data_IF_851264159364
#
_entry.id   IF_851264159364
#
_cell.length_a   1.000
_cell.length_b   1.000
_cell.length_c   1.000
_cell.angle_alpha   90.00
_cell.angle_beta   90.00
_cell.angle_gamma   90.00
#
_symmetry.space_group_name_H-M   'P 1'
#
loop_
_entity.id
_entity.type
_entity.pdbx_description
1 polymer ?
#
# COMPACT_ATOMS: atom_id res chain seq x y z
N UNK A 1 -38.40 -5.69 39.54
CA UNK A 1 -37.77 -7.07 38.45
C UNK A 1 -37.71 -6.19 37.03
N UNK A 2 -38.51 -4.94 37.31
CA UNK A 2 -38.76 -4.24 35.92
C UNK A 2 -37.79 -3.31 35.62
N UNK A 3 -36.55 -2.75 36.29
CA UNK A 3 -35.91 -2.11 36.51
C UNK A 3 -34.48 -2.96 35.37
N UNK A 4 -34.13 -4.35 35.70
CA UNK A 4 -32.81 -5.04 35.23
C UNK A 4 -32.92 -5.35 33.62
N UNK A 5 -33.94 -4.94 33.23
CA UNK A 5 -34.40 -5.44 31.73
C UNK A 5 -34.06 -4.48 30.76
N UNK A 6 -34.26 -3.15 31.83
CA UNK A 6 -33.87 -2.12 30.94
C UNK A 6 -32.29 -1.56 30.68
N UNK A 7 -31.48 -1.91 31.74
CA UNK A 7 -29.95 -1.64 32.07
C UNK A 7 -29.47 -2.61 31.06
N UNK A 8 -29.84 -3.69 30.72
CA UNK A 8 -29.47 -4.84 29.60
C UNK A 8 -29.55 -4.40 28.11
N UNK A 9 -30.97 -3.79 27.86
CA UNK A 9 -30.75 -3.00 26.32
C UNK A 9 -29.78 -2.01 26.47
N UNK A 10 -29.96 -1.19 27.16
CA UNK A 10 -28.67 -0.43 27.23
C UNK A 10 -27.08 -0.25 26.83
N UNK A 11 -26.82 -1.42 27.77
CA UNK A 11 -25.48 -2.12 27.75
C UNK A 11 -25.58 -3.01 26.26
N UNK A 12 -26.15 -3.67 25.68
CA UNK A 12 -26.40 -4.18 24.43
C UNK A 12 -26.23 -3.27 23.11
N UNK A 13 -27.12 -2.03 23.73
CA UNK A 13 -26.84 -0.31 22.67
C UNK A 13 -26.04 -0.01 22.59
N UNK A 14 -25.09 0.11 23.76
CA UNK A 14 -23.76 0.43 23.89
C UNK A 14 -22.80 -0.05 23.24
N UNK A 15 -22.43 -1.22 23.18
CA UNK A 15 -21.85 -2.33 23.17
C UNK A 15 -21.60 -2.23 21.58
N UNK A 16 -23.13 -2.66 20.43
CA UNK A 16 -23.23 -2.52 19.25
C UNK A 16 -22.51 -1.14 18.96
N UNK A 17 -23.24 0.07 19.25
CA UNK A 17 -22.10 1.38 18.89
C UNK A 17 -20.94 1.66 18.75
N UNK A 18 -20.10 1.06 19.65
CA UNK A 18 -18.87 0.52 19.58
C UNK A 18 -18.26 -0.17 19.13
N UNK A 19 -18.77 -1.17 18.91
CA UNK A 19 -18.60 -1.90 17.51
C UNK A 19 -18.20 -1.34 16.14
N UNK A 20 -19.97 -0.58 15.66
CA UNK A 20 -19.58 0.44 14.74
C UNK A 20 -19.02 1.40 14.94
N UNK A 21 -18.64 2.06 15.48
CA UNK A 21 -17.54 3.06 16.01
C UNK A 21 -16.12 2.59 15.30
N UNK A 22 -16.18 1.27 16.02
CA UNK A 22 -14.57 1.02 15.59
C UNK A 22 -14.23 0.14 14.39
N UNK A 23 -15.24 -0.23 13.52
CA UNK A 23 -15.24 -0.34 12.17
C UNK A 23 -15.37 1.25 11.43
N UNK A 24 -15.87 2.06 11.87
CA UNK A 24 -15.47 3.16 10.95
C UNK A 24 -14.58 3.49 10.91
N UNK A 25 -13.92 3.29 12.31
CA UNK A 25 -12.39 3.90 11.93
C UNK A 25 -11.44 3.35 11.28
N UNK A 26 -11.74 1.57 11.37
CA UNK A 26 -11.09 0.58 10.50
C UNK A 26 -10.89 0.92 9.15
N UNK A 27 -12.52 1.29 8.54
CA UNK A 27 -12.69 1.96 6.97
C UNK A 27 -11.67 3.28 6.44
N UNK A 28 -11.70 4.11 7.72
CA UNK A 28 -10.83 5.22 7.28
C UNK A 28 -9.45 4.65 7.40
N UNK A 29 -8.87 3.94 7.65
CA UNK A 29 -7.51 3.82 8.06
C UNK A 29 -7.59 2.71 6.70
N UNK A 30 -8.31 2.19 5.60
CA UNK A 30 -8.08 1.19 4.86
C UNK A 30 -8.07 2.40 4.03
N UNK A 31 -9.22 3.83 3.95
CA UNK A 31 -9.34 3.84 2.56
C UNK A 31 -8.19 5.14 2.46
N UNK A 32 -7.18 5.16 3.80
CA UNK A 32 -6.13 6.56 4.52
C UNK A 32 -4.97 5.31 3.18
N UNK A 33 -4.92 4.26 3.45
CA UNK A 33 -4.21 3.46 3.21
C UNK A 33 -4.32 2.55 1.32
N UNK A 34 -5.07 2.62 1.06
CA UNK A 34 -5.61 2.59 -0.03
C UNK A 34 -5.29 3.82 -1.26
N UNK A 35 -5.76 4.86 -0.65
CA UNK A 35 -5.10 6.32 -1.29
C UNK A 35 -3.58 6.34 -1.28
N UNK A 36 -2.63 6.03 -0.60
CA UNK A 36 -1.67 5.98 -0.54
C UNK A 36 -0.87 5.12 -1.32
N UNK A 37 -1.47 4.03 -1.31
CA UNK A 37 -0.82 3.23 -2.67
C UNK A 37 -1.45 3.65 -3.74
N UNK A 38 -2.09 4.26 -3.99
CA UNK A 38 -2.64 4.80 -5.77
C UNK A 38 -1.50 6.00 -5.56
N UNK A 39 -1.15 6.44 -5.10
CA UNK A 39 -0.60 7.84 -4.97
C UNK A 39 1.32 7.78 -5.33
N UNK A 40 1.60 6.37 -4.26
CA UNK A 40 2.78 5.82 -4.82
C UNK A 40 2.86 5.03 -6.18
N UNK A 41 1.75 4.36 -6.39
CA UNK A 41 1.50 3.63 -7.84
C UNK A 41 1.61 4.70 -8.86
N UNK A 42 0.98 5.80 -8.76
CA UNK A 42 1.00 6.93 -10.29
C UNK A 42 2.61 7.31 -10.28
N UNK A 43 3.45 7.67 -8.78
CA UNK A 43 4.73 7.99 -8.89
C UNK A 43 5.52 7.03 -9.70
N UNK A 44 5.64 5.61 -9.12
CA UNK A 44 6.52 4.61 -9.53
C UNK A 44 6.34 4.52 -10.93
N UNK A 45 4.61 4.93 -11.29
CA UNK A 45 4.48 4.60 -12.81
C UNK A 45 5.30 5.68 -13.75
N UNK A 46 5.34 6.73 -13.31
CA UNK A 46 6.00 7.67 -13.95
C UNK A 46 7.31 7.57 -14.25
N UNK A 47 8.14 7.48 -12.92
CA UNK A 47 9.84 6.73 -12.73
C UNK A 47 10.15 5.98 -13.85
N UNK A 48 9.32 4.85 -13.62
CA UNK A 48 9.15 3.62 -14.94
C UNK A 48 9.25 4.09 -16.03
N UNK A 49 8.22 5.33 -16.77
CA UNK A 49 7.91 5.74 -18.01
C UNK A 49 9.50 6.66 -18.10
N UNK A 50 9.49 7.80 -17.07
CA UNK A 50 11.44 8.39 -17.69
C UNK A 50 12.56 7.44 -17.91
N UNK A 51 12.22 5.84 -17.36
CA UNK A 51 13.37 5.06 -17.19
C UNK A 51 13.17 4.23 -18.77
N UNK A 52 12.11 3.99 -19.23
CA UNK A 52 11.94 3.35 -20.51
C UNK A 52 12.01 4.27 -21.41
N UNK A 53 11.59 5.69 -21.19
CA UNK A 53 12.33 6.95 -22.24
C UNK A 53 13.53 7.31 -22.42
N UNK A 54 14.79 6.84 -21.37
CA UNK A 54 16.15 7.13 -21.09
C UNK A 54 16.60 5.86 -22.11
N UNK A 55 16.16 4.60 -21.98
CA UNK A 55 16.68 3.00 -22.63
C UNK A 55 16.53 3.84 -24.09
N UNK A 56 15.44 4.23 -24.76
CA UNK A 56 14.98 4.59 -26.03
C UNK A 56 15.76 5.24 -26.73
N UNK A 57 16.88 6.40 -25.96
CA UNK A 57 17.49 6.98 -26.54
C UNK A 57 18.80 6.34 -27.16
N UNK A 58 19.03 7.06 -28.71
CA UNK A 58 20.71 6.51 -29.07
C UNK A 58 21.87 6.65 -28.70
N UNK A 59 22.77 5.95 -27.83
CA UNK A 59 23.78 6.05 -27.16
C UNK A 59 24.85 6.25 -27.94
N UNK A 60 25.76 7.28 -27.68
CA UNK A 60 27.32 7.45 -28.11
C UNK A 60 28.22 6.48 -27.91
N UNK A 61 29.12 6.46 -29.03
CA UNK A 61 30.14 5.48 -29.04
C UNK A 61 30.97 6.17 -28.25
N UNK A 62 31.24 5.23 -26.48
CA UNK A 62 31.85 5.77 -25.61
C UNK A 62 31.75 4.28 -24.85
N UNK A 63 32.96 4.26 -24.00
CA UNK A 63 33.42 2.81 -23.11
C UNK A 63 32.16 1.39 -23.21
N UNK A 64 32.33 0.37 -23.41
CA UNK A 64 31.40 -0.59 -23.53
C UNK A 64 31.04 -0.45 -21.80
N UNK A 65 32.08 -0.52 -21.07
CA UNK A 65 31.66 -0.71 -19.65
C UNK A 65 30.61 0.31 -19.21
N UNK A 66 30.58 1.43 -19.26
CA UNK A 66 29.88 2.61 -19.08
C UNK A 66 28.17 2.24 -19.39
N UNK A 67 28.25 1.60 -20.64
CA UNK A 67 26.96 1.33 -21.48
C UNK A 67 25.96 0.55 -20.83
N UNK A 68 26.69 -0.62 -20.54
CA UNK A 68 26.49 -1.46 -19.61
C UNK A 68 25.90 -1.37 -18.20
N UNK A 69 26.83 -0.34 -17.95
CA UNK A 69 26.40 0.02 -16.37
C UNK A 69 25.22 0.25 -15.92
N UNK A 70 24.92 1.53 -17.30
CA UNK A 70 23.96 2.27 -17.67
C UNK A 70 22.30 1.61 -17.92
N UNK A 71 22.38 0.24 -18.93
CA UNK A 71 21.42 -0.30 -19.35
C UNK A 71 21.22 -1.48 -18.14
N UNK A 72 21.96 -2.13 -17.29
CA UNK A 72 21.83 -2.48 -16.17
C UNK A 72 21.01 -2.13 -14.98
N UNK A 73 21.74 -0.76 -15.02
CA UNK A 73 21.16 0.01 -13.80
C UNK A 73 19.83 0.82 -14.04
N UNK A 74 19.48 1.20 -15.56
CA UNK A 74 18.20 1.64 -16.19
C UNK A 74 17.03 0.77 -16.02
N UNK A 75 17.61 -0.98 -16.37
CA UNK A 75 16.45 -1.82 -16.20
C UNK A 75 16.20 -2.35 -14.69
N UNK A 76 16.96 -2.47 -13.94
CA UNK A 76 16.81 -2.62 -12.70
C UNK A 76 16.06 -1.57 -12.16
N UNK A 77 16.28 -0.33 -12.53
CA UNK A 77 15.12 0.93 -11.77
C UNK A 77 13.36 0.62 -12.37
N UNK A 78 13.62 0.13 -13.74
CA UNK A 78 12.43 0.35 -14.38
C UNK A 78 11.62 -1.49 -13.74
N UNK A 79 12.33 -2.48 -13.50
CA UNK A 79 11.98 -3.46 -12.78
C UNK A 79 11.20 -3.42 -11.65
N UNK A 80 12.11 -2.39 -10.82
CA UNK A 80 11.69 -2.38 -8.90
C UNK A 80 10.42 -1.10 -9.62
N UNK A 81 10.41 -0.40 -9.90
CA UNK A 81 9.24 0.89 -10.27
C UNK A 81 7.95 -0.10 -10.53
N UNK A 82 8.10 -1.28 -11.69
CA UNK A 82 6.83 -1.79 -12.12
C UNK A 82 6.32 -2.85 -11.45
N UNK A 83 7.00 -3.51 -10.25
CA UNK A 83 7.21 -4.34 -8.92
C UNK A 83 6.35 -3.09 -8.20
N UNK A 84 6.46 -2.04 -8.08
CA UNK A 84 5.85 -0.91 -6.99
C UNK A 84 4.33 -1.19 -7.30
N UNK A 85 4.53 -0.80 -8.93
CA UNK A 85 2.93 -0.49 -9.26
C UNK A 85 2.29 -2.18 -9.06
N UNK A 86 2.46 -2.68 -9.65
CA UNK A 86 1.67 -3.99 -9.50
C UNK A 86 1.04 -4.09 -8.41
N UNK A 87 2.09 -4.42 -6.86
CA UNK A 87 2.22 -4.62 -5.79
C UNK A 87 0.75 -3.46 -5.21
N UNK A 88 1.22 -2.07 -5.33
CA UNK A 88 0.04 -1.08 -5.06
C UNK A 88 -0.92 -1.31 -5.44
N UNK A 89 -1.17 -1.64 -6.97
CA UNK A 89 -2.50 -1.72 -7.86
C UNK A 89 -2.99 -3.12 -7.02
N UNK A 90 -2.51 -4.15 -6.82
CA UNK A 90 -3.46 -5.54 -6.42
C UNK A 90 -3.51 -4.95 -5.01
N UNK A 91 -2.42 -4.31 -4.23
CA UNK A 91 -3.12 -4.12 -2.88
C UNK A 91 -4.57 -3.03 -2.48
N UNK A 92 -4.40 -2.07 -3.52
CA UNK A 92 -6.16 -1.27 -3.44
C UNK A 92 -6.78 -1.91 -4.04
N UNK A 93 -6.91 -3.25 -4.69
CA UNK A 93 -8.07 -4.29 -5.34
C UNK A 93 -8.15 -4.96 -4.29
N UNK A 94 -7.45 -6.02 -3.77
CA UNK A 94 -7.62 -6.93 -3.22
C UNK A 94 -7.67 -6.13 -1.03
N UNK A 95 -7.47 -5.84 -0.69
CA UNK A 95 -7.67 -5.25 0.43
C UNK A 95 -9.23 -4.69 1.01
N UNK A 96 -9.47 -3.86 0.46
CA UNK A 96 -11.09 -4.05 0.13
C UNK A 96 -12.16 -5.49 -0.15
N UNK A 97 -11.45 -5.31 -1.33
CA UNK A 97 -12.13 -6.70 -1.39
C UNK A 97 -11.99 -8.28 -0.33
N UNK A 98 -11.33 -8.50 0.55
CA UNK A 98 -11.41 -8.84 1.66
C UNK A 98 -12.07 -8.31 3.01
N UNK A 99 -12.05 -7.52 3.14
CA UNK A 99 -12.57 -6.14 3.84
C UNK A 99 -14.73 -6.59 3.62
N UNK A 100 -15.17 -6.69 2.81
CA UNK A 100 -16.41 -6.34 2.21
C UNK A 100 -16.72 -8.00 2.20
N UNK A 101 -16.04 -9.09 1.70
CA UNK A 101 -16.60 -10.45 1.56
C UNK A 101 -16.06 -11.04 2.55
N UNK A 102 -15.24 -10.69 3.33
CA UNK A 102 -14.53 -11.87 4.70
C UNK A 102 -15.44 -12.23 5.72
N UNK A 103 -15.43 -12.87 6.17
CA UNK A 103 -15.93 -13.37 7.52
C UNK A 103 -15.72 -12.00 8.95
N UNK A 104 -16.40 -12.25 10.16
CA UNK A 104 -16.55 -11.17 10.68
C UNK A 104 -14.78 -11.18 11.29
N UNK A 105 -14.54 -9.91 11.20
CA UNK A 105 -13.02 -9.63 11.68
C UNK A 105 -12.10 -9.73 10.74
N UNK A 106 -12.53 -10.01 9.23
CA UNK A 106 -11.83 -10.11 7.78
C UNK A 106 -11.17 -8.59 7.65
N UNK A 107 -12.00 -7.47 8.39
CA UNK A 107 -10.96 -6.57 8.07
C UNK A 107 -10.19 -5.84 8.84
N UNK A 108 -9.96 -6.14 9.90
CA UNK A 108 -9.04 -5.58 10.45
C UNK A 108 -7.57 -7.20 9.94
N UNK A 109 -8.21 -7.98 9.55
CA UNK A 109 -7.03 -9.04 9.23
C UNK A 109 -6.70 -7.97 8.01
N UNK A 110 -7.36 -7.52 6.82
CA UNK A 110 -7.17 -6.85 5.69
C UNK A 110 -6.41 -5.68 6.13
N UNK A 111 -6.99 -4.58 7.12
CA UNK A 111 -6.34 -3.75 7.08
C UNK A 111 -4.74 -3.78 7.36
N UNK A 112 -4.55 -4.74 8.31
CA UNK A 112 -2.89 -5.30 9.18
C UNK A 112 -1.91 -5.27 7.34
N UNK A 113 -3.02 -6.58 7.03
CA UNK A 113 -2.02 -7.12 5.76
C UNK A 113 -1.94 -5.79 4.62
N UNK A 114 -2.55 -4.90 5.12
CA UNK A 114 -2.76 -4.10 4.09
C UNK A 114 -1.12 -2.61 4.57
N UNK A 115 -0.82 -2.84 5.76
CA UNK A 115 -0.14 -1.93 6.14
C UNK A 115 1.09 -2.26 5.98
N UNK A 116 1.05 -3.88 6.55
CA UNK A 116 2.64 -4.45 6.20
C UNK A 116 3.18 -4.34 4.94
N UNK A 117 2.70 -5.05 3.90
CA UNK A 117 2.76 -4.89 2.57
C UNK A 117 3.15 -3.70 1.80
N UNK A 118 2.14 -2.32 2.52
CA UNK A 118 2.35 -1.07 2.07
C UNK A 118 3.92 -0.43 2.07
N UNK A 119 4.48 -1.15 3.52
CA UNK A 119 5.37 -0.90 3.71
C UNK A 119 6.42 -1.76 2.66
N UNK A 120 6.21 -2.53 2.55
CA UNK A 120 6.97 -3.53 1.34
C UNK A 120 7.31 -3.05 0.16
N UNK A 121 5.90 -2.30 -0.36
CA UNK A 121 5.85 -1.24 -1.67
C UNK A 121 6.72 0.01 -1.08
N UNK A 122 6.59 0.50 -0.51
CA UNK A 122 7.22 2.08 -0.03
C UNK A 122 9.07 1.76 -0.30
N UNK A 123 9.44 0.40 0.47
CA UNK A 123 10.71 0.32 0.07
C UNK A 123 11.35 -0.51 -1.20
N UNK A 124 10.42 -0.87 -1.60
CA UNK A 124 10.70 -1.37 -3.10
C UNK A 124 10.68 0.08 -4.03
N UNK A 125 9.81 0.83 -4.01
CA UNK A 125 9.80 2.45 -4.70
C UNK A 125 11.16 3.01 -4.61
N UNK A 126 11.47 2.94 -2.63
CA UNK A 126 12.85 3.63 -2.63
C UNK A 126 14.12 3.56 -3.09
N UNK A 127 14.35 2.19 -3.38
CA UNK A 127 15.31 1.33 -4.23
C UNK A 127 15.31 1.51 -5.41
N UNK A 128 13.76 1.41 -5.85
CA UNK A 128 13.90 1.89 -7.55
C UNK A 128 14.35 3.44 -7.41
N UNK A 129 13.83 4.56 -7.24
CA UNK A 129 14.41 5.40 -7.35
C UNK A 129 15.91 5.94 -6.78
N UNK A 130 16.51 4.94 -5.87
CA UNK A 130 17.77 5.05 -5.83
C UNK A 130 18.74 4.85 -7.24
N UNK A 131 18.13 3.34 -7.90
CA UNK A 131 18.22 3.21 -9.17
C UNK A 131 18.39 3.99 -9.76
N UNK A 132 17.54 4.46 -10.34
CA UNK A 132 16.90 5.45 -10.87
C UNK A 132 18.35 7.03 -11.06
N UNK A 133 18.37 7.44 -10.17
CA UNK A 133 19.79 8.17 -9.68
C UNK A 133 20.69 7.79 -10.27
N UNK A 134 21.49 6.55 -9.89
CA UNK A 134 22.36 5.81 -10.37
C UNK A 134 22.68 6.09 -12.09
N UNK A 135 20.94 5.06 -12.53
CA UNK A 135 20.98 5.33 -14.02
C UNK A 135 20.93 6.75 -14.73
N UNK A 136 20.78 7.33 -14.10
CA UNK A 136 21.22 8.99 -14.96
C UNK A 136 22.22 9.88 -14.60
N UNK A 137 22.79 9.28 -13.37
CA UNK A 137 24.71 9.53 -13.20
C UNK A 137 25.53 9.07 -14.59
N UNK A 138 25.26 7.84 -14.64
CA UNK A 138 26.02 6.96 -15.75
C UNK A 138 25.59 7.41 -17.03
N UNK A 139 24.42 8.03 -17.46
CA UNK A 139 23.78 8.87 -18.54
C UNK A 139 24.57 9.44 -18.99
N UNK A 140 25.03 11.11 -17.83
CA UNK A 140 25.24 11.97 -17.86
C UNK A 140 26.89 12.00 -17.95
N UNK A 141 27.48 10.95 -17.75
CA UNK A 141 29.06 10.84 -18.11
C UNK A 141 28.74 9.95 -19.88
N UNK A 142 27.65 9.71 -20.14
CA UNK A 142 27.81 8.94 -21.82
C UNK A 142 27.39 10.03 -22.52
N UNK A 143 26.96 11.13 -22.35
CA UNK A 143 26.72 12.21 -22.71
C UNK A 143 27.30 13.61 -22.75
N UNK A 144 28.23 13.68 -21.51
CA UNK A 144 28.73 14.91 -21.67
C UNK A 144 30.25 14.92 -21.72
N UNK A 145 30.43 16.02 -21.49
CA UNK A 145 32.18 16.12 -21.11
C UNK A 145 32.70 16.18 -19.61
N UNK A 146 33.90 15.15 -19.54
CA UNK A 146 34.50 15.28 -18.05
C UNK A 146 33.89 16.54 -16.84
N UNK A 147 34.38 17.94 -17.51
CA UNK A 147 34.01 18.63 -16.34
C UNK A 147 32.21 18.74 -15.99
N UNK A 148 31.68 18.66 -17.20
CA UNK A 148 29.80 18.94 -17.29
C UNK A 148 29.50 18.20 -16.25
N UNK A 149 29.92 16.62 -16.60
CA UNK A 149 29.25 15.41 -16.25
C UNK A 149 30.07 15.39 -14.86
N UNK A 150 30.37 15.87 -14.55
CA UNK A 150 31.53 16.23 -13.13
C UNK A 150 30.36 16.67 -12.19
N UNK A 151 30.14 18.13 -12.76
CA UNK A 151 29.15 19.33 -12.29
C UNK A 151 28.11 18.72 -12.21
N UNK A 152 26.96 17.82 -12.95
CA UNK A 152 25.78 17.31 -13.11
C UNK A 152 26.17 16.02 -12.07
N UNK A 153 26.85 15.46 -11.95
CA UNK A 153 27.21 14.38 -11.04
C UNK A 153 27.09 14.64 -9.73
N UNK A 154 27.50 15.68 -9.17
CA UNK A 154 27.27 16.38 -8.22
C UNK A 154 26.32 16.71 -7.47
N UNK A 155 25.24 17.77 -8.74
CA UNK A 155 23.81 18.26 -8.35
C UNK A 155 23.24 16.70 -8.41
N UNK A 156 23.45 15.61 -8.93
CA UNK A 156 22.85 13.97 -8.46
C UNK A 156 22.37 13.70 -7.46
N UNK A 157 24.15 13.31 -6.78
CA UNK A 157 24.34 12.97 -5.71
C UNK A 157 23.66 13.99 -4.45
N UNK A 158 24.22 15.32 -4.64
CA UNK A 158 23.17 16.19 -3.54
C UNK A 158 22.24 16.37 -3.60
N UNK A 159 21.41 15.80 -4.44
CA UNK A 159 19.44 15.92 -4.50
C UNK A 159 19.28 14.42 -3.71
N UNK A 160 19.86 13.51 -4.20
CA UNK A 160 20.01 12.23 -3.51
C UNK A 160 20.28 11.80 -1.95
N UNK A 161 21.20 12.52 -1.77
CA UNK A 161 21.70 13.05 -0.22
C UNK A 161 20.39 13.53 0.32
N UNK A 162 20.10 14.67 -0.08
CA UNK A 162 18.69 15.46 0.66
C UNK A 162 17.37 14.17 0.59
N UNK A 163 17.17 13.52 -0.36
CA UNK A 163 16.29 12.89 -0.36
C UNK A 163 16.37 11.91 0.40
N UNK A 164 17.56 11.21 0.74
CA UNK A 164 17.61 10.10 2.10
C UNK A 164 17.76 10.75 3.37
N UNK A 165 18.02 12.12 3.38
CA UNK A 165 18.42 12.77 4.55
C UNK A 165 16.89 12.78 4.85
N UNK A 166 15.94 13.78 4.24
CA UNK A 166 14.48 14.01 4.27
C UNK A 166 13.43 12.55 5.06
N UNK A 167 13.91 11.41 3.88
CA UNK A 167 13.29 10.67 3.97
C UNK A 167 13.43 9.91 5.36
N UNK A 168 14.73 9.47 5.74
CA UNK A 168 15.15 9.75 7.34
C UNK A 168 14.68 10.16 8.51
N UNK A 169 14.35 11.69 8.34
CA UNK A 169 14.21 12.69 8.89
C UNK A 169 12.52 11.80 9.28
N UNK A 170 11.85 12.29 8.18
CA UNK A 170 10.00 11.66 8.06
C UNK A 170 9.75 10.60 8.97
N UNK A 171 11.09 9.29 8.26
CA UNK A 171 10.72 7.80 9.29
C UNK A 171 11.05 8.24 10.47
N UNK A 172 12.01 8.48 11.09
CA UNK A 172 12.16 9.33 12.27
C UNK A 172 11.08 9.90 13.30
N UNK A 173 10.39 11.34 12.74
CA UNK A 173 9.61 11.72 13.51
C UNK A 173 8.08 11.27 13.42
N UNK A 174 7.95 10.49 12.45
CA UNK A 174 6.61 9.42 12.12
C UNK A 174 6.69 8.01 13.26
N UNK A 175 7.81 7.43 13.45
CA UNK A 175 8.16 6.37 13.98
C UNK A 175 7.32 6.69 15.43
N UNK A 176 5.82 6.43 15.30
CA UNK A 176 5.38 5.91 17.07
C UNK A 176 6.21 4.87 17.04
N UNK A 177 6.53 5.29 18.62
CA UNK A 177 6.45 3.91 19.60
C UNK A 177 5.57 2.96 19.78
N UNK A 178 5.99 1.48 19.62
CA UNK A 178 5.07 0.48 19.15
C UNK A 178 4.09 0.21 20.67
N UNK A 179 4.93 1.19 21.43
CA UNK A 179 3.89 0.91 23.20
C UNK A 179 2.66 2.15 22.90
N UNK A 180 2.57 2.99 22.12
CA UNK A 180 2.02 4.05 22.34
C UNK A 180 0.56 3.89 20.86
N UNK A 181 1.48 3.14 20.06
CA UNK A 181 -0.10 3.33 19.58
C UNK A 181 -1.13 2.57 19.63
N UNK A 182 -2.02 3.43 19.91
CA UNK A 182 -3.29 2.71 20.04
C UNK A 182 -4.04 2.77 18.97
N UNK A 183 -3.72 1.35 18.29
CA UNK A 183 -4.27 0.84 17.20
C UNK A 183 -5.91 0.45 17.57
N UNK A 184 -7.19 1.22 17.42
CA UNK A 184 -7.91 0.62 17.22
C UNK A 184 -8.72 -0.65 17.60
N UNK A 185 -7.64 -1.89 17.86
CA UNK A 185 -7.98 -3.15 18.25
C UNK A 185 -7.82 -2.84 19.60
N UNK A 186 -8.73 -3.19 20.37
CA UNK A 186 -9.44 -3.69 21.95
C UNK A 186 -8.81 -4.57 22.02
N UNK A 187 -7.86 -5.36 21.92
CA UNK A 187 -7.32 -6.42 22.29
C UNK A 187 -8.60 -7.37 23.61
N UNK A 188 -8.90 -8.32 23.24
CA UNK A 188 -10.06 -8.84 24.05
C UNK A 188 -9.34 -9.42 25.69
N UNK A 189 -8.18 -8.68 25.83
CA UNK A 189 -7.11 -9.05 26.96
C UNK A 189 -7.62 -7.56 27.49
N UNK A 190 -7.61 -6.52 27.01
CA UNK A 190 -7.78 -5.06 27.82
C UNK A 190 -9.16 -5.05 27.72
N UNK A 191 -10.00 -5.68 26.75
CA UNK A 191 -11.74 -5.10 27.41
C UNK A 191 -11.60 -6.33 28.32
N UNK A 192 -11.52 -7.50 28.65
CA UNK A 192 -11.53 -8.27 30.35
C UNK A 192 -11.37 -7.43 31.10
N UNK A 193 -9.66 -6.90 30.92
CA UNK A 193 -9.39 -6.17 32.29
C UNK A 193 -10.07 -5.29 32.42
N UNK A 194 -10.90 -4.49 31.35
CA UNK A 194 -11.64 -2.60 31.64
C UNK A 194 -12.89 -4.06 32.30
N UNK A 195 -13.61 -4.86 31.76
CA UNK A 195 -14.74 -5.40 32.30
C UNK A 195 -14.50 -5.54 33.46
N UNK A 196 -13.36 -6.01 34.27
CA UNK A 196 -13.31 -6.40 34.92
C UNK A 196 -13.06 -5.42 36.11
N UNK A 197 -12.17 -4.39 36.03
CA UNK A 197 -12.25 -2.98 36.46
C UNK A 197 -13.53 -2.54 37.00
N UNK A 198 -14.78 -2.63 35.60
CA UNK A 198 -16.04 -1.95 35.89
C UNK A 198 -16.73 -2.90 36.71
N UNK A 199 -16.19 -3.84 37.63
CA UNK A 199 -17.35 -4.83 38.52
C UNK A 199 -18.11 -5.72 37.75
N UNK A 200 -17.41 -5.92 36.17
CA UNK A 200 -18.51 -6.85 35.89
C UNK A 200 -18.13 -8.35 35.71
N UNK A 201 -18.05 -8.77 37.34
CA UNK A 201 -17.71 -9.97 38.02
C UNK A 201 -17.84 -11.29 37.56
N UNK A 202 -19.28 -11.44 36.51
CA UNK A 202 -19.27 -12.24 35.85
C UNK A 202 -18.28 -12.96 34.90
N UNK A 203 -17.11 -12.73 34.75
CA UNK A 203 -16.39 -13.38 33.60
C UNK A 203 -17.10 -14.63 32.89
N UNK A 204 -17.72 -15.49 33.91
CA UNK A 204 -18.29 -16.52 33.44
C UNK A 204 -19.30 -16.54 32.73
N UNK A 205 -20.01 -15.61 32.79
CA UNK A 205 -21.28 -15.54 31.42
C UNK A 205 -20.74 -14.88 30.10
N UNK A 206 -19.78 -13.57 30.36
CA UNK A 206 -18.54 -13.65 28.93
C UNK A 206 -18.02 -14.43 28.09
N UNK A 207 -17.35 -14.90 28.70
CA UNK A 207 -16.95 -16.47 28.49
C UNK A 207 -17.69 -17.22 28.32
N UNK A 208 -18.70 -17.66 28.44
CA UNK A 208 -20.08 -18.50 27.79
C UNK A 208 -20.36 -18.23 26.89
N UNK A 209 -20.82 -16.55 26.43
CA UNK A 209 -21.18 -15.65 25.38
C UNK A 209 -20.28 -16.20 24.04
N UNK A 210 -19.12 -15.90 24.65
CA UNK A 210 -17.97 -15.51 23.49
C UNK A 210 -17.75 -17.30 22.79
N UNK A 211 -18.02 -18.33 23.82
CA UNK A 211 -17.87 -19.14 23.46
C UNK A 211 -19.08 -19.96 22.53
N UNK A 212 -20.17 -19.30 22.98
CA UNK A 212 -21.67 -19.97 22.50
C UNK A 212 -21.12 -18.98 20.94
N UNK A 213 -20.83 -17.81 20.88
CA UNK A 213 -20.58 -16.85 19.37
C UNK A 213 -19.57 -17.89 18.80
N UNK A 214 -18.40 -18.18 19.48
CA UNK A 214 -17.71 -19.00 18.71
C UNK A 214 -18.06 -20.49 18.56
N UNK A 215 -18.97 -20.84 19.01
CA UNK A 215 -19.10 -22.16 18.69
C UNK A 215 -20.75 -21.95 17.66
N UNK A 216 -21.45 -20.98 17.71
CA UNK A 216 -22.23 -20.73 16.43
C UNK A 216 -21.54 -20.58 15.43
N UNK A 217 -20.38 -19.74 15.11
CA UNK A 217 -20.03 -19.59 13.97
C UNK A 217 -18.92 -21.02 13.52
N UNK A 218 -18.39 -21.76 14.84
CA UNK A 218 -17.94 -22.77 14.03
C UNK A 218 -19.28 -23.88 13.08
N UNK A 219 -20.75 -23.95 13.92
CA UNK A 219 -21.64 -24.43 13.08
C UNK A 219 -21.76 -23.91 11.73
N UNK A 220 -21.95 -22.38 11.27
CA UNK A 220 -22.27 -21.76 10.52
C UNK A 220 -20.85 -22.20 9.36
N UNK A 221 -19.76 -22.31 9.84
CA UNK A 221 -18.17 -22.75 9.05
C UNK A 221 -18.96 -24.37 8.39
N UNK A 222 -19.05 -25.03 9.67
CA UNK A 222 -19.37 -26.44 8.92
C UNK A 222 -20.41 -26.96 8.06
N UNK A 223 -21.81 -25.73 8.23
CA UNK A 223 -22.72 -25.36 7.04
C UNK A 223 -22.54 -25.25 6.36
N UNK A 224 -21.68 -24.09 5.93
CA UNK A 224 -20.45 -23.81 4.40
C UNK A 224 -19.92 -25.13 4.00
N UNK A 225 -19.37 -25.58 4.78
CA UNK A 225 -18.34 -26.32 3.97
C UNK A 225 -19.26 -28.02 3.42
N UNK A 226 -20.20 -28.46 4.19
CA UNK A 226 -20.82 -28.82 3.85
C UNK A 226 -22.05 -28.55 2.56
N UNK A 227 -22.66 -27.18 2.12
CA UNK A 227 -23.01 -26.66 2.03
C UNK A 227 -21.92 -26.92 0.24
N UNK A 228 -21.00 -26.94 0.76
CA UNK A 228 -19.78 -26.99 -0.67
C UNK A 228 -19.77 -28.30 -1.17
N UNK A 229 -19.49 -29.10 -0.08
CA UNK A 229 -19.55 -30.39 -0.65
C UNK A 229 -20.93 -30.92 -1.11
N UNK A 230 -21.78 -30.72 -0.71
CA UNK A 230 -22.85 -30.96 -1.93
C UNK A 230 -23.11 -30.14 -3.09
N UNK A 231 -22.41 -29.10 -3.19
CA UNK A 231 -22.35 -28.46 -4.70
C UNK A 231 -21.21 -28.84 -5.25
N UNK A 232 -20.31 -29.92 -4.82
CA UNK A 232 -19.40 -30.05 -5.87
C UNK A 232 -20.53 -31.41 -6.52
N UNK A 233 -21.13 -31.49 -8.20
CA UNK A 233 -21.59 -32.58 -8.57
C UNK A 233 -21.16 -33.04 -8.64
N UNK A 234 -21.97 -34.59 -8.16
CA UNK A 234 -21.12 -35.63 -7.96
C UNK A 234 -20.28 -36.00 -9.84
N UNK A 235 -18.95 -36.34 -9.60
CA UNK A 235 -18.56 -37.35 -10.56
C UNK A 235 -18.32 -38.55 -10.55
N UNK A 236 -19.94 -39.16 -10.14
CA UNK A 236 -20.43 -40.44 -10.16
C UNK A 236 -20.00 -40.97 -11.42
N UNK A 237 -18.84 -41.91 -11.15
CA UNK A 237 -17.98 -42.48 -12.18
C UNK A 237 -18.99 -43.41 -13.16
N UNK A 238 -19.00 -42.78 -14.69
CA UNK A 238 -19.33 -43.36 -15.72
C UNK A 238 -18.05 -44.59 -16.03
N UNK A 239 -18.29 -45.17 -15.32
CA UNK A 239 -17.60 -46.47 -15.55
C UNK A 239 -17.94 -47.30 -16.85
N UNK A 240 -17.94 -46.90 -17.97
CA UNK A 240 -18.41 -47.35 -19.25
C UNK A 240 -17.43 -48.66 -19.73
N UNK A 241 -18.26 -49.72 -19.87
CA UNK A 241 -17.59 -50.98 -20.53
C UNK A 241 -16.93 -50.37 -22.10
N UNK A 242 -15.76 -51.31 -22.13
CA UNK A 242 -14.81 -51.37 -22.69
C UNK A 242 -14.92 -52.46 -23.91
N UNK A 243 -15.88 -52.32 -24.95
CA UNK A 243 -16.35 -53.50 -25.84
C UNK A 243 -16.16 -53.38 -26.74
N UNK A 244 -15.11 -54.21 -27.52
CA UNK A 244 -14.79 -54.57 -29.05
C UNK A 244 -14.58 -53.87 -29.99
N UNK A 245 -13.42 -53.95 -30.80
CA UNK A 245 -13.47 -54.14 -32.29
C UNK A 245 -14.14 -53.51 -33.24
N UNK A 246 -12.65 -52.89 -34.25
CA UNK A 246 -12.81 -53.21 -35.67
C UNK A 246 -11.95 -52.17 -36.31
N UNK A 247 -10.97 -52.49 -37.37
CA UNK A 247 -10.66 -51.40 -38.39
C UNK A 247 -11.75 -50.91 -39.64
N UNK A 248 -11.62 -49.73 -40.29
CA UNK A 248 -12.32 -49.36 -41.39
C UNK A 248 -11.74 -48.04 -42.05
N UNK A 249 -11.53 -48.33 -43.62
CA UNK A 249 -10.54 -47.33 -43.99
C UNK A 249 -11.52 -46.52 -44.85
N UNK A 250 -10.64 -45.80 -45.50
CA UNK A 250 -10.66 -44.62 -46.47
C UNK A 250 -11.76 -43.70 -47.01
N UNK A 251 -11.23 -42.90 -47.94
CA UNK A 251 -11.67 -41.77 -47.91
C UNK A 251 -12.18 -40.86 -48.32
N UNK A 252 -12.14 -39.48 -48.06
CA UNK A 252 -13.15 -38.43 -49.56
C UNK A 252 -13.44 -37.19 -48.57
N UNK A 253 -12.90 -35.73 -48.74
CA UNK A 253 -13.27 -34.96 -49.93
C UNK A 253 -14.73 -33.76 -49.35
N UNK A 254 -14.73 -32.59 -49.80
CA UNK A 254 -15.37 -31.65 -49.98
C UNK A 254 -15.37 -30.69 -48.89
N UNK A 255 -14.61 -29.00 -49.13
CA UNK A 255 -14.86 -28.29 -49.93
C UNK A 255 -16.34 -27.55 -48.16
N UNK A 256 -15.57 -26.28 -47.85
CA UNK A 256 -17.23 -25.66 -47.21
C UNK A 256 -16.95 -24.13 -46.38
N UNK A 257 -16.42 -23.68 -46.39
CA UNK A 257 -16.61 -21.95 -46.07
C UNK A 257 -17.45 -21.85 -44.62
N UNK A 258 -16.88 -21.92 -43.44
CA UNK A 258 -17.96 -21.12 -42.43
C UNK A 258 -17.08 -20.11 -41.66
N UNK A 259 -17.72 -18.96 -41.27
CA UNK A 259 -17.19 -17.90 -40.53
C UNK A 259 -17.20 -18.71 -39.24
N UNK A 260 -15.92 -18.47 -38.51
CA UNK A 260 -15.39 -18.62 -36.94
C UNK A 260 -16.60 -18.32 -36.39
N UNK A 261 -17.26 -18.05 -35.25
CA UNK A 261 -17.55 -17.93 -34.38
C UNK A 261 -16.67 -17.43 -32.86
N UNK A 262 -16.67 -16.23 -32.30
CA UNK A 262 -15.37 -15.82 -31.12
C UNK A 262 -15.12 -16.89 -30.10
N UNK A 263 -14.05 -16.76 -29.82
CA UNK A 263 -13.59 -18.02 -28.58
C UNK A 263 -13.79 -17.39 -27.32
N UNK A 264 -14.94 -18.41 -26.72
CA UNK A 264 -14.66 -17.84 -25.42
C UNK A 264 -13.91 -17.26 -24.61
N UNK A 265 -13.85 -16.92 -23.44
CA UNK A 265 -13.73 -16.47 -22.34
C UNK A 265 -12.87 -17.70 -22.01
N UNK A 266 -11.73 -18.02 -21.69
CA UNK A 266 -11.35 -18.88 -21.08
C UNK A 266 -10.73 -17.66 -19.63
N UNK A 267 -11.33 -18.23 -18.76
CA UNK A 267 -11.24 -17.64 -17.40
C UNK A 267 -9.38 -18.07 -16.98
N UNK A 268 -8.56 -17.38 -17.13
CA UNK A 268 -6.86 -17.12 -17.17
C UNK A 268 -6.98 -17.34 -15.50
N UNK A 269 -7.24 -18.79 -14.96
CA UNK A 269 -6.58 -18.68 -13.64
C UNK A 269 -4.79 -18.42 -13.74
N UNK A 270 -4.83 -17.70 -13.73
CA UNK A 270 -3.48 -16.45 -13.75
C UNK A 270 -2.72 -16.79 -12.28
N UNK A 271 -2.39 -18.29 -11.86
CA UNK A 271 -1.30 -18.49 -11.12
C UNK A 271 -0.07 -18.09 -12.00
N UNK A 272 0.06 -16.39 -11.35
CA UNK A 272 1.44 -16.48 -11.46
C UNK A 272 2.19 -16.89 -10.74
N UNK A 273 3.01 -17.80 -11.36
CA UNK A 273 4.11 -18.29 -10.39
C UNK A 273 5.39 -17.19 -10.64
N UNK A 274 5.65 -16.21 -9.21
CA UNK A 274 6.48 -15.71 -9.13
C UNK A 274 7.42 -16.48 -9.54
N UNK A 275 8.99 -15.52 -10.40
CA UNK A 275 10.38 -16.19 -9.93
C UNK A 275 10.58 -16.56 -8.56
N UNK A 276 11.34 -17.57 -8.71
CA UNK A 276 12.20 -18.25 -7.10
C UNK A 276 12.65 -16.71 -6.26
N UNK A 277 13.12 -16.04 -7.59
CA UNK A 277 13.96 -14.48 -7.17
C UNK A 277 13.13 -14.00 -5.53
N UNK A 278 11.72 -13.70 -5.66
CA UNK A 278 10.96 -13.06 -4.67
C UNK A 278 10.56 -13.47 -3.46
N UNK A 279 10.86 -15.07 -3.57
CA UNK A 279 10.81 -15.77 -2.45
C UNK A 279 11.91 -15.55 -1.62
N UNK A 280 13.52 -15.30 -1.75
CA UNK A 280 14.18 -14.99 -1.00
C UNK A 280 14.36 -13.04 -1.02
N UNK A 281 13.85 -12.82 -1.49
CA UNK A 281 13.83 -11.53 -1.69
C UNK A 281 13.61 -10.82 0.31
N UNK A 282 12.75 -11.61 0.96
CA UNK A 282 11.77 -11.63 2.24
C UNK A 282 13.40 -11.91 3.40
N UNK A 283 13.98 -13.18 2.76
CA UNK A 283 15.06 -13.50 3.58
C UNK A 283 16.31 -12.79 3.50
N UNK A 284 16.48 -11.68 2.02
CA UNK A 284 17.46 -10.82 2.01
C UNK A 284 17.30 -9.48 3.15
N UNK A 285 15.97 -9.22 2.99
CA UNK A 285 15.95 -8.06 3.55
C UNK A 285 15.15 -8.19 5.52
N UNK A 286 15.15 -9.90 5.75
CA UNK A 286 15.61 -10.20 6.90
C UNK A 286 16.97 -10.38 7.32
N UNK A 287 18.03 -11.03 6.34
CA UNK A 287 19.45 -10.35 7.29
C UNK A 287 19.84 -9.22 6.90
N UNK A 288 19.36 -8.32 6.08
CA UNK A 288 19.99 -7.08 5.97
C UNK A 288 19.34 -5.90 7.20
N UNK A 289 18.97 -6.91 8.12
CA UNK A 289 18.42 -5.78 9.52
C UNK A 289 19.84 -5.94 10.09
N UNK A 290 20.37 -4.91 10.80
CA UNK A 290 21.54 -4.82 11.42
C UNK A 290 21.46 -5.59 12.68
N UNK A 291 22.06 -6.34 12.85
CA UNK A 291 21.92 -7.00 14.10
C UNK A 291 22.65 -7.02 15.84
N UNK A 292 22.18 -5.46 15.66
CA UNK A 292 22.42 -4.70 16.72
C UNK A 292 20.78 -4.80 17.20
N UNK A 293 19.92 -5.77 17.46
CA UNK A 293 19.27 -5.60 18.17
C UNK A 293 19.44 -5.79 19.86
N UNK A 294 20.22 -5.08 20.39
CA UNK A 294 20.84 -5.06 21.86
C UNK A 294 19.17 -5.39 22.72
N UNK A 295 19.82 -6.18 23.16
CA UNK A 295 18.61 -7.05 24.53
C UNK A 295 18.14 -6.37 24.99
N UNK A 296 17.11 -5.21 24.96
CA UNK A 296 15.98 -4.51 25.81
C UNK A 296 15.36 -4.81 26.77
N UNK A 297 15.20 -6.43 26.41
CA UNK A 297 14.68 -7.20 27.19
C UNK A 297 15.55 -7.74 28.37
N UNK A 298 16.14 -7.57 28.60
CA UNK A 298 17.40 -8.17 29.98
C UNK A 298 17.40 -6.63 30.49
N UNK A 299 17.44 -5.64 29.80
CA UNK A 299 17.66 -4.38 30.40
C UNK A 299 16.01 -4.09 31.85
N UNK A 300 14.87 -4.14 30.94
CA UNK A 300 14.29 -3.67 31.93
C UNK A 300 13.45 -4.91 33.11
N UNK A 301 14.45 -6.21 33.16
CA UNK A 301 14.69 -6.96 34.75
C UNK A 301 15.42 -6.85 35.31
N UNK A 302 16.09 -5.14 35.06
CA UNK A 302 17.34 -4.94 36.26
C UNK A 302 16.79 -3.91 37.08
N UNK A 303 15.96 -3.05 36.45
CA UNK A 303 15.76 -1.67 36.48
C UNK A 303 14.26 -1.55 37.97
N UNK A 304 14.02 -2.88 37.99
CA UNK A 304 12.76 -2.62 39.14
C UNK A 304 12.66 -2.64 40.60
N UNK A 305 14.33 -2.13 40.66
CA UNK A 305 14.44 -1.42 42.48
C UNK A 305 14.87 -0.85 42.81
N UNK A 306 14.93 0.54 42.44
CA UNK A 306 15.14 1.96 43.07
C UNK A 306 14.76 3.01 42.86
N UNK A 307 14.07 3.88 43.60
CA UNK A 307 13.96 5.17 43.79
C UNK A 307 12.84 6.10 43.29
N UNK A 308 11.90 5.59 44.27
CA UNK A 308 10.72 6.77 44.52
C UNK A 308 11.17 7.87 44.99
N UNK A 309 11.92 8.68 44.32
CA UNK A 309 12.71 10.16 44.73
C UNK A 309 12.97 11.01 43.88
N UNK A 310 12.64 11.92 43.61
CA UNK A 310 13.22 12.90 42.24
C UNK A 310 12.27 13.07 41.16
N UNK A 311 10.43 12.76 40.68
CA UNK A 311 9.86 13.61 40.37
C UNK A 311 9.32 14.98 40.25
N UNK A 312 9.52 15.22 41.38
CA UNK A 312 8.40 16.68 42.08
C UNK A 312 9.86 17.96 41.21
N UNK A 313 10.46 17.98 41.09
CA UNK A 313 11.12 19.13 40.64
C UNK A 313 11.28 19.62 39.26
N UNK A 314 10.56 18.98 38.15
CA UNK A 314 10.79 19.63 36.79
C UNK A 314 9.82 20.22 36.00
N UNK A 315 8.27 20.05 36.69
CA UNK A 315 7.33 20.84 36.40
C UNK A 315 6.54 22.18 36.34
N UNK A 316 7.98 23.06 37.04
CA UNK A 316 7.47 24.56 37.23
C UNK A 316 8.48 25.12 36.65
N UNK A 317 8.74 25.17 35.30
CA UNK A 317 9.67 25.67 34.43
C UNK A 317 8.83 26.30 33.04
N UNK A 318 7.42 26.08 32.91
CA UNK A 318 6.76 26.65 32.05
C UNK A 318 5.44 27.28 31.94
N UNK A 319 5.77 28.67 32.60
CA UNK A 319 4.64 29.34 33.33
C UNK A 319 4.90 30.71 33.11
N UNK A 320 5.71 31.09 32.35
CA UNK A 320 5.27 32.63 31.92
C UNK A 320 4.97 33.17 30.64
N UNK A 321 3.92 34.07 30.31
CA UNK A 321 3.16 34.88 29.21
C UNK A 321 4.21 35.85 28.85
N UNK A 322 3.82 35.64 27.64
CA UNK A 322 4.66 36.91 26.41
C UNK A 322 3.60 37.90 25.84
N UNK A 323 3.81 38.79 26.03
CA UNK A 323 2.87 40.06 25.64
C UNK A 323 2.65 40.58 24.25
N UNK A 324 1.15 41.13 24.10
CA UNK A 324 0.73 41.26 22.46
C UNK A 324 1.69 42.55 22.60
N UNK A 325 1.18 43.04 21.02
CA UNK A 325 1.18 44.57 20.77
C UNK A 325 0.24 44.70 19.68
N UNK A 326 -0.33 45.59 19.95
CA UNK A 326 -1.79 46.58 19.06
C UNK A 326 -1.50 46.85 18.45
N UNK A 327 -2.76 47.52 17.28
CA UNK A 327 -2.85 48.22 16.05
C UNK A 327 -2.88 47.60 14.68
N UNK A 328 -3.99 47.83 14.36
CA UNK A 328 -4.97 49.18 13.93
C UNK A 328 -5.79 49.26 12.82
N UNK A 329 -6.52 49.89 12.44
CA UNK A 329 -7.10 50.22 11.06
C UNK A 329 -7.55 49.29 10.07
N UNK A 330 -8.58 49.25 9.15
CA UNK A 330 -9.99 49.79 8.81
C UNK A 330 -10.16 49.94 7.48
N UNK A 331 -11.28 49.70 7.03
CA UNK A 331 -12.10 49.48 5.76
C UNK A 331 -11.57 48.49 4.95
N UNK A 332 -12.92 48.10 4.27
CA UNK A 332 -14.25 49.13 3.31
C UNK A 332 -14.64 49.02 2.31
N UNK A 333 -16.00 48.46 2.06
CA UNK A 333 -16.56 48.23 0.55
C UNK A 333 -16.44 47.15 -0.16
N UNK A 334 -17.44 46.11 -0.60
CA UNK A 334 -18.60 46.15 -1.18
C UNK A 334 -18.49 46.95 -2.66
N UNK A 335 -19.18 45.89 -3.65
CA UNK A 335 -19.77 45.66 -4.39
C UNK A 335 -19.89 44.74 -5.93
N UNK A 336 -20.99 44.16 -5.75
CA UNK A 336 -21.50 43.35 -7.69
C UNK A 336 -20.66 43.31 -8.41
N UNK A 337 -20.60 42.17 -9.22
CA UNK A 337 -22.07 41.31 -9.84
C UNK A 337 -22.52 41.90 -11.11
N UNK A 338 -21.68 41.21 -12.23
CA UNK A 338 -22.87 40.93 -13.64
C UNK A 338 -22.10 39.89 -14.53
N UNK A 339 -22.96 39.29 -15.18
CA UNK A 339 -22.77 38.11 -16.10
C UNK A 339 -23.82 39.03 -17.68
N UNK A 340 -23.90 38.14 -18.49
CA UNK A 340 -22.87 38.65 -19.62
C UNK A 340 -23.35 39.09 -20.78
N UNK A 341 -22.87 38.95 -22.09
CA UNK A 341 -23.69 37.60 -23.48
C UNK A 341 -22.16 37.54 -23.92
N UNK A 342 -22.87 36.08 -24.43
CA UNK A 342 -22.00 35.55 -25.97
C UNK A 342 -23.01 36.36 -26.94
N UNK A 343 -22.95 35.65 -28.26
CA UNK A 343 -21.74 34.68 -28.91
C UNK A 343 -20.92 35.38 -30.33
N UNK A 344 -20.27 34.67 -30.21
CA UNK A 344 -19.35 34.72 -31.37
C UNK A 344 -18.67 33.56 -32.23
N UNK A 345 -19.02 33.32 -33.16
CA UNK A 345 -18.76 32.22 -34.51
C UNK A 345 -17.46 32.59 -34.56
N UNK A 346 -16.15 31.46 -34.61
CA UNK A 346 -15.01 31.20 -35.01
C UNK A 346 -15.21 29.68 -35.68
N UNK A 347 -15.45 29.35 -36.95
CA UNK A 347 -14.48 27.91 -37.17
C UNK A 347 -13.13 27.70 -37.55
N UNK A 348 -12.84 27.21 -36.80
CA UNK A 348 -11.22 26.24 -37.16
C UNK A 348 -11.10 24.95 -36.82
N UNK A 349 -11.05 24.08 -37.83
CA UNK A 349 -9.96 23.10 -38.33
C UNK A 349 -9.59 22.09 -36.98
N UNK A 350 -10.21 20.99 -36.62
CA UNK A 350 -9.35 19.94 -36.40
C UNK A 350 -7.86 19.39 -36.83
N UNK A 351 -6.50 20.00 -36.22
CA UNK A 351 -5.72 19.43 -36.18
C UNK A 351 -4.99 19.12 -35.30
N UNK A 352 -4.31 17.42 -34.93
CA UNK A 352 -3.40 17.91 -34.27
C UNK A 352 -3.26 17.69 -32.73
N UNK A 353 -3.01 16.48 -32.39
CA UNK A 353 -2.99 16.65 -30.54
C UNK A 353 -1.34 17.19 -30.20
N UNK A 354 -1.69 17.48 -28.82
CA UNK A 354 -0.53 18.21 -27.99
C UNK A 354 0.45 16.95 -27.58
N UNK A 355 1.60 17.70 -27.73
CA UNK A 355 2.74 17.53 -27.08
C UNK A 355 3.28 18.44 -25.99
N UNK A 356 3.37 17.91 -24.62
CA UNK A 356 3.43 19.19 -23.51
C UNK A 356 5.56 20.01 -23.77
N UNK A 357 4.92 20.94 -23.74
CA UNK A 357 6.07 22.02 -23.38
C UNK A 357 6.64 21.76 -21.78
N UNK A 358 7.80 21.29 -21.57
CA UNK A 358 8.99 21.76 -20.91
C UNK A 358 9.56 22.95 -21.06
N UNK A 359 9.72 24.16 -19.59
CA UNK A 359 10.40 25.01 -20.21
C UNK A 359 11.96 24.68 -20.16
N UNK A 360 12.50 25.15 -21.34
CA UNK A 360 14.45 25.24 -21.22
C UNK A 360 14.20 26.45 -20.70
N UNK A 361 15.33 25.82 -19.38
CA UNK A 361 16.04 26.85 -18.66
C UNK A 361 17.52 26.83 -19.51
N UNK A 362 17.79 27.99 -19.81
CA UNK A 362 18.53 28.66 -20.02
C UNK A 362 20.25 28.17 -20.41
N UNK A 363 20.41 28.16 -21.70
CA UNK A 363 22.14 28.37 -21.81
C UNK A 363 22.10 29.16 -22.70
N UNK A 364 23.36 30.21 -22.19
CA UNK A 364 24.10 31.22 -23.50
C UNK A 364 24.98 30.35 -24.39
N UNK A 365 24.83 31.34 -25.85
CA UNK A 365 25.86 30.88 -26.93
C UNK A 365 27.09 31.34 -26.31
N UNK A 366 28.06 30.17 -26.92
CA UNK A 366 29.68 30.48 -27.39
C UNK A 366 29.87 31.80 -27.61
N UNK A 367 30.86 32.34 -27.04
CA UNK A 367 31.82 32.80 -27.93
C UNK A 367 33.04 32.32 -28.37
#
# INVERSE_FOLDING_TARGET
QKSSTMLYADKRALETNLKVELLEIREKELNFYTNNCQNIGTQAAMLAGFAFAGMMQPLPDQPEVLRVLFLVSTVSALGLQLVTVVTTTLLSMLSPGLALRGPDGSMHTAVDGMVDEYRLSFYTFMLGLIATHFAAAFFVWLVFLWWQAAVLSFCIFFSLAMLYRMTRVLMLKFAMPKGELQTGKFEAAEGAAAGAQAGVVDAGEISTLSALILQEQRLAAAAQAELERNRRPGSRGSRGSNHGSRPGSRPGSVVGARNAPAPASEAIEMTVRLPEVARDFPEIIRQARPSTACDWRAEQRRGGRGGASSRHALLDACRRPAAAPTGGSRAGSSTSGARPPSPGVVRRTLRGASLCCWPALLLPPPL
#
